data_IF_396512546412
#
_entry.id   IF_396512546412
#
_cell.length_a   1.000
_cell.length_b   1.000
_cell.length_c   1.000
_cell.angle_alpha   90.00
_cell.angle_beta   90.00
_cell.angle_gamma   90.00
#
_symmetry.space_group_name_H-M   'P 1'
#
loop_
_entity.id
_entity.type
_entity.pdbx_description
1 polymer ?
#
# COMPACT_ATOMS: atom_id res chain seq x y z
N UNK A 1 6.78 -11.99 8.20
CA UNK A 1 5.98 -11.67 8.20
C UNK A 1 5.15 -11.53 7.01
N UNK A 2 5.77 -11.94 5.65
CA UNK A 2 4.84 -12.22 4.49
C UNK A 2 3.74 -13.31 4.64
N UNK A 3 4.42 -14.43 5.18
CA UNK A 3 4.18 -15.94 5.48
C UNK A 3 2.99 -15.77 5.72
N UNK A 4 3.12 -15.09 7.15
CA UNK A 4 1.89 -14.81 8.29
C UNK A 4 0.57 -14.56 7.96
N UNK A 5 1.24 -13.28 6.87
CA UNK A 5 -0.08 -12.33 6.08
C UNK A 5 -0.50 -13.49 5.24
N UNK A 6 0.52 -14.19 4.26
CA UNK A 6 -0.23 -15.08 3.51
C UNK A 6 -1.39 -16.23 4.22
N UNK A 7 -0.93 -16.88 5.37
CA UNK A 7 -1.80 -17.47 6.23
C UNK A 7 -3.18 -17.19 6.40
N UNK A 8 -2.66 -15.80 7.21
CA UNK A 8 -4.22 -14.99 7.32
C UNK A 8 -5.45 -14.60 6.55
N UNK A 9 -4.30 -14.73 5.08
CA UNK A 9 -5.35 -14.55 4.55
C UNK A 9 -6.37 -15.42 3.56
N UNK A 10 -5.16 -16.69 3.51
CA UNK A 10 -6.04 -18.26 2.67
C UNK A 10 -7.07 -18.75 3.97
N UNK A 11 -7.26 -17.99 5.16
CA UNK A 11 -7.78 -18.56 6.46
C UNK A 11 -9.17 -17.60 6.18
N UNK A 12 -9.20 -16.31 6.25
CA UNK A 12 -9.62 -15.19 5.94
C UNK A 12 -10.79 -15.11 4.86
N UNK A 13 -10.06 -15.43 3.51
CA UNK A 13 -11.18 -16.05 2.46
C UNK A 13 -11.58 -16.97 2.19
N UNK A 14 -10.86 -18.09 2.88
CA UNK A 14 -12.25 -19.58 3.03
C UNK A 14 -12.77 -19.09 3.60
N UNK A 15 -12.54 -18.69 5.00
CA UNK A 15 -14.12 -18.25 5.72
C UNK A 15 -15.53 -17.61 5.09
N UNK A 16 -14.55 -16.60 4.17
CA UNK A 16 -15.42 -15.62 3.70
C UNK A 16 -16.37 -16.58 2.59
N UNK A 17 -15.63 -17.45 1.99
CA UNK A 17 -16.39 -17.94 0.68
C UNK A 17 -17.14 -19.30 1.23
N UNK A 18 -17.03 -19.66 2.53
CA UNK A 18 -17.72 -20.44 3.28
C UNK A 18 -19.00 -20.06 3.91
N UNK A 19 -19.06 -18.41 4.33
CA UNK A 19 -20.31 -17.45 4.50
C UNK A 19 -20.72 -17.13 3.62
N UNK A 20 -20.49 -17.62 2.25
CA UNK A 20 -21.50 -16.91 1.07
C UNK A 20 -20.87 -15.42 0.29
N UNK A 21 -19.73 -15.41 0.76
CA UNK A 21 -19.00 -13.97 0.15
C UNK A 21 -19.09 -14.14 -1.23
N UNK A 22 -18.87 -15.50 -1.68
CA UNK A 22 -19.11 -15.13 -2.94
C UNK A 22 -17.81 -14.74 -3.99
N UNK A 23 -18.04 -13.72 -5.13
CA UNK A 23 -17.00 -13.20 -5.90
C UNK A 23 -16.53 -12.27 -4.94
N UNK A 24 -16.76 -11.72 -3.80
CA UNK A 24 -15.69 -10.71 -2.95
C UNK A 24 -14.89 -11.96 -1.75
N UNK A 25 -14.99 -13.35 -1.63
CA UNK A 25 -14.08 -13.82 -1.05
C UNK A 25 -12.69 -13.17 -0.98
N UNK A 26 -11.84 -13.93 -2.52
CA UNK A 26 -10.52 -13.27 -2.48
C UNK A 26 -10.14 -11.71 -2.35
N UNK A 27 -11.26 -10.97 -2.78
CA UNK A 27 -10.81 -9.50 -1.92
C UNK A 27 -10.60 -9.39 -0.66
N UNK A 28 -11.94 -9.85 -0.10
CA UNK A 28 -10.82 -10.23 1.48
C UNK A 28 -10.05 -10.54 1.70
N UNK A 29 -9.70 -12.05 1.36
CA UNK A 29 -8.49 -12.45 1.73
C UNK A 29 -7.27 -11.44 1.20
N UNK A 30 -7.32 -10.75 0.51
CA UNK A 30 -6.16 -9.81 -0.07
C UNK A 30 -6.09 -8.36 1.08
N UNK A 31 -7.43 -7.91 1.54
CA UNK A 31 -7.58 -6.99 2.30
C UNK A 31 -7.05 -7.84 3.97
N UNK A 32 -7.08 -9.11 4.43
CA UNK A 32 -6.71 -9.88 5.44
C UNK A 32 -5.48 -9.41 5.48
N UNK A 33 -4.48 -9.95 4.48
CA UNK A 33 -3.04 -10.23 4.25
C UNK A 33 -2.30 -8.64 3.89
N UNK A 34 -3.48 -7.71 3.04
CA UNK A 34 -2.82 -6.06 3.57
C UNK A 34 -2.76 -5.57 4.55
N UNK A 35 -3.99 -5.75 5.61
CA UNK A 35 -4.02 -4.90 6.98
C UNK A 35 -3.06 -5.90 7.78
N UNK A 36 -2.81 -6.92 7.97
CA UNK A 36 -2.18 -7.81 8.70
C UNK A 36 -0.55 -7.56 8.50
N UNK A 37 -0.09 -7.31 7.24
CA UNK A 37 1.08 -7.12 6.35
C UNK A 37 1.36 -5.55 6.98
N UNK A 38 0.58 -4.61 6.73
CA UNK A 38 0.62 -3.32 7.15
C UNK A 38 1.14 -3.05 8.87
N UNK A 39 -0.12 -3.38 9.58
CA UNK A 39 0.21 -3.52 10.92
C UNK A 39 1.49 -4.31 11.26
N UNK A 40 1.52 -5.22 11.12
CA UNK A 40 3.01 -5.81 11.18
C UNK A 40 4.30 -5.00 11.18
N UNK A 41 4.16 -4.50 9.71
CA UNK A 41 5.70 -3.54 9.56
C UNK A 41 5.70 -2.26 10.34
N UNK A 42 4.34 -1.49 10.22
CA UNK A 42 4.36 -0.49 10.93
C UNK A 42 4.72 -0.63 12.95
N UNK A 43 3.87 -1.97 13.40
CA UNK A 43 4.92 -2.04 15.03
C UNK A 43 5.56 -2.27 15.12
N UNK A 44 6.86 -2.69 14.01
CA UNK A 44 7.80 -2.84 13.86
C UNK A 44 8.92 -1.63 13.73
N UNK A 45 8.69 -0.96 12.52
CA UNK A 45 9.27 -0.01 12.27
C UNK A 45 9.26 1.55 12.23
N UNK A 46 8.18 1.62 13.42
CA UNK A 46 7.55 3.16 13.81
C UNK A 46 8.51 3.51 14.95
N UNK A 47 9.24 2.76 15.29
CA UNK A 47 9.64 3.27 16.85
C UNK A 47 11.21 2.66 16.72
N UNK A 48 11.39 2.95 15.62
CA UNK A 48 13.06 2.98 15.57
C UNK A 48 13.62 3.61 15.08
N UNK A 49 14.59 4.45 15.87
CA UNK A 49 15.69 5.65 15.41
C UNK A 49 16.62 5.12 14.18
N UNK A 50 17.34 6.47 13.89
CA UNK A 50 18.01 6.69 12.81
C UNK A 50 18.98 5.30 12.91
N UNK A 51 19.59 5.07 14.24
CA UNK A 51 20.51 3.89 13.94
C UNK A 51 20.32 2.47 13.87
N UNK A 52 18.95 2.27 14.45
CA UNK A 52 18.31 1.06 14.36
C UNK A 52 17.29 0.78 12.78
N UNK A 53 17.04 2.02 12.20
CA UNK A 53 16.61 1.83 10.76
C UNK A 53 17.10 1.80 9.80
N UNK A 54 18.62 1.88 10.32
CA UNK A 54 20.30 1.71 8.89
C UNK A 54 20.16 0.09 8.95
N UNK A 55 20.42 -0.52 10.37
CA UNK A 55 20.60 -1.83 10.74
C UNK A 55 19.21 -2.80 10.41
N UNK A 56 18.30 -2.16 9.95
CA UNK A 56 17.70 -3.03 9.59
C UNK A 56 16.93 -2.69 8.27
N UNK A 57 17.59 -1.60 7.82
CA UNK A 57 17.21 -1.43 6.48
C UNK A 57 18.06 -2.35 5.03
N UNK A 58 19.50 -2.56 6.15
CA UNK A 58 20.71 -3.51 5.19
C UNK A 58 20.47 -4.78 5.79
N UNK A 59 19.73 -5.47 6.12
CA UNK A 59 19.37 -6.68 7.00
C UNK A 59 18.98 -7.27 5.51
N UNK A 60 20.38 -7.99 4.80
CA UNK A 60 19.75 -8.94 3.44
C UNK A 60 18.94 -9.68 4.04
N UNK A 61 17.66 -10.25 2.73
CA UNK A 61 16.99 -11.26 2.67
C UNK A 61 16.60 -11.24 1.14
N UNK A 62 17.26 -12.61 1.22
CA UNK A 62 17.17 -12.93 0.01
C UNK A 62 15.40 -13.37 -0.60
N UNK A 63 15.36 -12.97 -1.61
CA UNK A 63 13.46 -12.87 -2.13
C UNK A 63 13.08 -11.52 -1.44
N UNK A 64 13.28 -11.07 -1.02
CA UNK A 64 12.59 -9.46 -0.48
C UNK A 64 12.43 -8.62 -2.01
N UNK A 65 13.23 -8.60 -2.79
CA UNK A 65 12.33 -7.82 -3.98
C UNK A 65 11.56 -8.65 -4.67
N UNK A 66 11.67 -9.88 -4.62
CA UNK A 66 10.67 -10.85 -5.29
C UNK A 66 9.45 -10.34 -4.57
N UNK A 67 9.12 -10.63 -3.08
CA UNK A 67 8.02 -10.25 -2.40
C UNK A 67 7.28 -9.14 -2.43
N UNK A 68 8.25 -7.79 -2.60
CA UNK A 68 7.59 -6.63 -3.00
C UNK A 68 7.02 -6.35 -4.11
N UNK A 69 7.86 -7.00 -5.39
CA UNK A 69 7.20 -7.13 -6.60
C UNK A 69 5.69 -8.23 -6.27
N UNK A 70 6.21 -8.83 -6.25
CA UNK A 70 4.59 -9.74 -6.12
C UNK A 70 3.65 -8.75 -5.25
N UNK A 71 3.90 -8.41 -4.33
CA UNK A 71 2.80 -7.87 -3.19
C UNK A 71 2.44 -6.37 -4.60
N UNK A 72 3.07 -5.75 -4.66
CA UNK A 72 2.55 -4.28 -5.55
C UNK A 72 1.97 -4.95 -6.67
N UNK A 73 2.25 -6.17 -7.56
CA UNK A 73 1.34 -6.87 -8.68
C UNK A 73 0.19 -6.75 -8.46
N UNK A 74 0.24 -7.47 -7.26
CA UNK A 74 -1.34 -8.08 -6.39
C UNK A 74 -1.70 -6.80 -5.77
N UNK A 75 -1.58 -5.65 -5.40
CA UNK A 75 -2.39 -4.44 -5.05
C UNK A 75 -3.05 -4.14 -6.85
N UNK A 76 -2.16 -4.11 -7.58
CA UNK A 76 -2.82 -3.50 -9.03
C UNK A 76 -3.49 -4.35 -9.32
N UNK A 77 -3.50 -5.66 -9.15
CA UNK A 77 -4.61 -6.72 -9.99
C UNK A 77 -5.51 -6.46 -8.66
N UNK A 78 -5.63 -6.09 -7.55
CA UNK A 78 -6.78 -6.00 -6.81
C UNK A 78 -7.94 -5.03 -7.50
N UNK A 79 -7.53 -4.13 -7.86
CA UNK A 79 -8.37 -3.14 -8.15
C UNK A 79 -9.61 -3.80 -9.83
N UNK A 80 -8.78 -4.90 -10.48
CA UNK A 80 -9.81 -5.80 -10.84
C UNK A 80 -10.75 -5.73 -10.37
N UNK A 81 -10.89 -6.62 -8.89
CA UNK A 81 -11.61 -7.40 -7.89
C UNK A 81 -12.72 -6.15 -7.28
N UNK A 82 -11.58 -4.76 -7.45
CA UNK A 82 -12.38 -3.85 -6.93
C UNK A 82 -13.75 -3.20 -7.61
N UNK A 83 -13.28 -3.46 -9.37
CA UNK A 83 -14.18 -3.25 -10.06
C UNK A 83 -14.92 -3.84 -10.18
N UNK A 84 -14.79 -5.21 -10.28
CA UNK A 84 -16.01 -6.00 -10.58
C UNK A 84 -16.84 -6.06 -9.16
N UNK A 85 -16.64 -5.54 -7.78
CA UNK A 85 -17.58 -5.44 -6.45
C UNK A 85 -18.29 -4.00 -7.41
N UNK A 86 -17.64 -2.78 -7.59
CA UNK A 86 -18.39 -1.69 -7.73
C UNK A 86 -19.67 -2.04 -8.80
N UNK A 87 -19.09 -2.74 -10.06
CA UNK A 87 -20.21 -3.41 -11.53
C UNK A 87 -21.05 -3.85 -10.40
N UNK A 88 -20.48 -4.75 -9.43
CA UNK A 88 -22.09 -5.03 -8.81
C UNK A 88 -23.16 -4.31 -8.05
N UNK A 89 -22.24 -3.57 -7.20
CA UNK A 89 -23.15 -2.75 -6.45
C UNK A 89 -23.97 -1.77 -7.34
N UNK A 90 -23.35 -1.57 -8.80
CA UNK A 90 -23.99 -0.26 -9.52
C UNK A 90 -25.65 -0.94 -9.87
N UNK A 91 -26.00 -2.58 -10.09
CA UNK A 91 -26.76 -3.15 -10.06
C UNK A 91 -27.36 -3.75 -9.08
N UNK A 92 -26.81 -3.40 -7.58
CA UNK A 92 -27.40 -4.23 -6.57
C UNK A 92 -28.64 -2.43 -5.98
N UNK A 93 -29.78 -2.92 -5.77
CA UNK A 93 -30.99 -2.35 -4.84
C UNK A 93 -30.55 -1.62 -3.10
N UNK A 94 -31.39 -1.00 -2.84
CA UNK A 94 -31.33 -0.64 -1.46
C UNK A 94 -29.64 -0.61 -0.81
N UNK A 95 -29.78 -0.40 0.56
CA UNK A 95 -28.77 -0.74 1.58
C UNK A 95 -27.50 -1.69 1.16
N UNK A 96 -27.25 -2.77 0.39
CA UNK A 96 -26.49 -3.58 -0.28
C UNK A 96 -25.59 -2.80 -1.24
N UNK A 97 -26.57 -1.87 -2.39
CA UNK A 97 -25.90 -0.94 -2.92
C UNK A 97 -24.47 -0.25 -2.39
N UNK A 98 -24.51 0.37 -1.42
CA UNK A 98 -23.79 1.19 -0.28
C UNK A 98 -22.62 0.61 0.67
N UNK A 99 -23.00 -0.88 0.89
CA UNK A 99 -21.98 -1.67 1.65
C UNK A 99 -21.12 -2.04 0.48
N UNK A 100 -21.97 -2.50 -0.94
CA UNK A 100 -20.54 -2.72 -1.68
C UNK A 100 -19.63 -1.56 -1.61
N UNK A 101 -20.01 -0.78 -2.65
CA UNK A 101 -19.62 0.69 -2.67
C UNK A 101 -18.54 0.79 -1.28
N UNK A 102 -18.62 0.97 -0.03
CA UNK A 102 -17.84 1.03 0.92
C UNK A 102 -16.86 0.41 1.58
N UNK A 103 -16.90 -1.28 0.82
CA UNK A 103 -16.46 -2.06 0.84
C UNK A 103 -14.94 -2.33 -0.15
N UNK A 104 -16.01 -2.04 -1.44
CA UNK A 104 -14.68 -1.50 -2.24
C UNK A 104 -13.64 -0.04 -1.93
N UNK A 105 -14.05 0.74 -1.18
CA UNK A 105 -13.81 2.02 -1.01
C UNK A 105 -12.15 1.48 -0.04
N UNK A 106 -12.97 0.90 0.70
CA UNK A 106 -11.73 0.24 1.89
C UNK A 106 -10.68 -0.85 1.25
N UNK A 107 -11.00 -1.34 0.37
CA UNK A 107 -10.22 -2.33 -0.27
C UNK A 107 -9.53 -1.70 -0.98
N UNK A 108 -9.77 -0.59 -2.11
CA UNK A 108 -8.57 0.41 -2.62
C UNK A 108 -7.45 1.02 -2.02
N UNK A 109 -8.24 1.69 -0.41
CA UNK A 109 -7.85 1.96 0.50
C UNK A 109 -6.62 1.33 0.78
N UNK A 110 -6.78 0.47 1.41
CA UNK A 110 -5.51 -1.26 1.70
C UNK A 110 -5.01 -1.16 1.38
N UNK A 111 -5.49 -1.55 -0.14
CA UNK A 111 -4.08 -1.48 -1.21
C UNK A 111 -3.10 -0.38 -1.26
N UNK A 112 -4.06 0.58 -1.35
CA UNK A 112 -3.17 1.99 -1.74
C UNK A 112 -1.92 2.19 -0.14
N UNK A 113 -2.34 1.49 0.73
CA UNK A 113 -1.57 2.38 1.82
C UNK A 113 -0.46 1.15 1.75
N UNK A 114 -0.82 -0.29 1.51
CA UNK A 114 0.18 -0.89 1.23
C UNK A 114 1.18 -0.64 0.46
N UNK A 115 0.77 0.12 -0.85
CA UNK A 115 1.77 0.14 -1.94
C UNK A 115 3.10 1.11 -1.19
N UNK A 116 2.61 2.44 -0.22
CA UNK A 116 3.40 3.32 -0.03
C UNK A 116 4.24 2.70 1.22
N UNK A 117 3.64 1.30 1.53
CA UNK A 117 4.14 0.66 2.75
C UNK A 117 5.59 0.10 2.49
N UNK A 118 5.29 -0.64 1.15
CA UNK A 118 6.07 -1.25 0.62
C UNK A 118 7.43 -0.51 0.09
N UNK A 119 6.80 0.90 -0.74
CA UNK A 119 7.93 1.97 -1.00
C UNK A 119 8.80 2.51 0.45
N UNK A 120 8.23 2.49 1.35
CA UNK A 120 9.14 2.96 2.67
C UNK A 120 9.84 2.26 2.54
N UNK A 121 10.05 1.11 2.96
CA UNK A 121 10.87 -0.07 3.32
C UNK A 121 11.71 0.13 1.74
N UNK A 122 11.21 0.31 0.55
CA UNK A 122 12.42 0.20 -0.16
C UNK A 122 13.40 1.59 -0.39
N UNK A 123 12.72 2.69 -0.21
CA UNK A 123 13.78 3.92 -0.34
C UNK A 123 14.51 3.87 0.77
N UNK A 124 14.03 3.54 2.16
CA UNK A 124 15.02 2.95 3.04
C UNK A 124 16.01 1.65 2.70
N UNK A 125 16.10 0.67 2.28
CA UNK A 125 16.76 0.25 1.86
C UNK A 125 17.87 0.84 0.76
N UNK A 126 17.43 1.66 -0.32
CA UNK A 126 18.06 2.31 -1.12
C UNK A 126 19.28 3.30 -0.62
N UNK A 127 18.10 4.02 0.25
CA UNK A 127 18.89 5.17 1.06
C UNK A 127 20.62 4.83 1.81
N UNK A 128 20.03 3.64 2.43
CA UNK A 128 21.07 3.13 3.40
C UNK A 128 22.01 1.83 2.17
N UNK A 129 21.55 1.44 1.48
CA UNK A 129 22.58 0.82 0.48
C UNK A 129 23.91 1.17 0.21
N UNK A 130 25.05 0.51 0.33
CA UNK A 130 26.57 0.70 0.34
C UNK A 130 26.88 1.85 1.16
N UNK A 131 27.46 3.34 0.79
CA UNK A 131 27.26 4.99 1.55
C UNK A 131 25.83 5.10 1.41
N UNK A 132 25.79 5.31 2.88
CA UNK A 132 24.21 6.37 3.11
C UNK A 132 24.24 7.69 2.12
N UNK A 133 23.20 7.75 1.63
CA UNK A 133 22.14 9.01 1.16
C UNK A 133 21.30 8.81 0.10
N UNK A 134 21.69 9.96 -1.19
CA UNK A 134 20.92 9.91 -2.43
C UNK A 134 19.28 10.41 -2.28
N UNK A 135 19.08 11.04 -0.97
CA UNK A 135 17.87 11.33 -0.72
C UNK A 135 18.48 12.49 0.46
N UNK A 136 17.97 13.85 0.17
CA UNK A 136 18.52 15.08 0.83
C UNK A 136 17.01 15.55 2.00
N UNK A 137 16.73 15.02 2.87
CA UNK A 137 15.92 15.10 3.97
C UNK A 137 15.72 17.16 4.41
N UNK A 138 17.08 17.58 4.10
CA UNK A 138 17.37 19.18 4.46
C UNK A 138 17.38 18.95 5.87
N UNK A 139 18.13 17.65 6.91
CA UNK A 139 18.16 17.23 8.21
C UNK A 139 19.52 17.08 8.63
N UNK A 140 20.07 17.63 9.64
CA UNK A 140 21.18 17.30 10.06
C UNK A 140 21.52 15.68 10.48
N UNK A 141 20.60 15.14 10.76
CA UNK A 141 20.58 13.89 11.51
C UNK A 141 20.05 12.61 10.33
N UNK A 142 20.43 11.41 10.85
CA UNK A 142 20.00 10.32 9.37
C UNK A 142 18.50 10.30 9.93
N UNK A 143 18.14 10.08 8.84
CA UNK A 143 16.79 9.49 7.86
C UNK A 143 16.28 8.30 9.36
N UNK A 144 15.17 8.56 9.77
CA UNK A 144 14.17 6.87 10.36
C UNK A 144 13.06 6.71 8.77
N UNK A 145 12.80 6.03 9.61
CA UNK A 145 11.24 5.22 8.76
C UNK A 145 9.99 6.36 8.43
N UNK A 146 10.03 7.07 9.57
CA UNK A 146 9.28 8.39 9.49
C UNK A 146 9.00 9.10 8.54
N UNK A 147 10.60 9.61 7.97
CA UNK A 147 11.03 10.49 7.21
C UNK A 147 10.86 9.34 5.17
N UNK A 148 11.13 8.04 5.66
CA UNK A 148 10.84 7.19 4.34
C UNK A 148 9.09 7.42 4.23
N UNK A 149 9.06 7.16 5.41
CA UNK A 149 6.99 7.38 4.83
C UNK A 149 6.94 8.22 4.51
N UNK A 150 7.34 10.04 5.20
CA UNK A 150 6.55 10.84 4.72
C UNK A 150 6.76 10.98 3.31
N UNK A 151 8.13 10.47 2.89
CA UNK A 151 8.67 10.59 1.25
C UNK A 151 7.56 9.92 0.62
N UNK A 152 7.27 8.39 1.01
CA UNK A 152 6.51 7.62 0.03
C UNK A 152 5.22 7.93 0.28
N UNK A 153 4.41 8.64 1.23
CA UNK A 153 2.90 8.48 1.44
C UNK A 153 2.67 10.17 1.04
N UNK A 154 3.60 11.15 0.82
CA UNK A 154 3.68 12.20 0.27
C UNK A 154 3.42 11.72 -1.24
N UNK A 155 4.28 11.37 -1.72
CA UNK A 155 4.44 11.12 -3.47
C UNK A 155 2.83 10.07 -3.67
N UNK A 156 2.52 9.27 -2.97
CA UNK A 156 1.17 8.53 -2.85
C UNK A 156 -0.06 9.73 -3.11
N UNK A 157 -0.01 10.94 -2.24
CA UNK A 157 -0.94 11.91 -1.98
C UNK A 157 -0.76 12.69 -3.13
N UNK A 158 0.35 13.35 -3.44
CA UNK A 158 -0.13 14.62 -3.86
C UNK A 158 1.25 14.99 -5.40
N UNK A 159 1.92 13.55 -5.63
CA UNK A 159 2.40 13.46 -6.71
C UNK A 159 4.13 14.33 -6.34
N UNK A 160 4.37 15.30 -5.52
CA UNK A 160 5.14 16.03 -5.25
C UNK A 160 6.05 16.33 -3.58
N UNK A 161 6.86 16.11 -3.17
CA UNK A 161 7.56 16.20 -2.20
C UNK A 161 8.17 17.87 -2.28
N UNK A 162 8.31 19.34 -1.84
CA UNK A 162 9.05 20.02 -1.76
C UNK A 162 10.27 20.73 -1.08
N UNK A 163 10.35 19.89 0.03
CA UNK A 163 11.18 20.00 1.22
C UNK A 163 12.32 18.82 1.23
N UNK A 164 12.14 17.97 -0.10
CA UNK A 164 13.16 17.05 -0.06
C UNK A 164 13.66 17.20 -1.18
N UNK A 165 14.66 16.63 -1.14
CA UNK A 165 15.78 16.31 -2.77
C UNK A 165 16.20 14.90 -3.01
N UNK A 166 15.67 14.35 -3.71
CA UNK A 166 15.85 12.80 -4.64
C UNK A 166 17.24 13.49 -5.51
N UNK A 167 18.17 12.78 -5.11
CA UNK A 167 20.06 12.93 -5.78
C UNK A 167 20.61 11.73 -6.23
N UNK A 168 19.82 10.47 -6.17
CA UNK A 168 20.19 9.50 -6.58
C UNK A 168 19.63 9.01 -8.01
N UNK A 169 20.14 8.80 -9.17
CA UNK A 169 19.20 8.79 -10.29
C UNK A 169 18.31 7.06 -10.16
N UNK A 170 19.46 5.90 -9.46
CA UNK A 170 18.26 5.12 -8.57
C UNK A 170 17.16 5.16 -7.77
N UNK A 171 17.09 6.15 -6.87
CA UNK A 171 15.96 6.35 -5.92
C UNK A 171 15.01 7.67 -6.94
N UNK A 172 15.55 8.62 -8.17
CA UNK A 172 14.54 9.02 -9.18
C UNK A 172 13.49 7.88 -9.98
N UNK A 173 14.12 6.81 -10.55
CA UNK A 173 13.43 5.84 -11.26
C UNK A 173 12.47 4.76 -10.28
N UNK A 174 12.80 4.96 -8.92
CA UNK A 174 11.91 4.37 -7.90
C UNK A 174 10.70 5.18 -7.96
N UNK A 175 11.24 6.59 -7.65
CA UNK A 175 10.22 7.74 -7.13
C UNK A 175 9.42 7.42 -8.37
N UNK A 176 9.26 7.29 -9.82
CA UNK A 176 8.38 6.97 -11.00
C UNK A 176 7.69 6.26 -10.77
N UNK A 177 8.35 4.97 -11.31
CA UNK A 177 7.98 3.55 -11.11
C UNK A 177 6.76 3.95 -9.56
N UNK A 178 7.14 4.48 -8.25
CA UNK A 178 5.98 4.62 -7.35
C UNK A 178 4.85 5.50 -7.74
N UNK A 179 5.16 6.56 -8.30
CA UNK A 179 4.06 7.76 -9.09
C UNK A 179 2.99 6.99 -10.08
N UNK A 180 3.55 6.25 -10.96
CA UNK A 180 2.77 5.32 -11.96
C UNK A 180 1.93 4.32 -11.52
N UNK A 181 2.26 3.59 -10.11
CA UNK A 181 1.51 2.71 -9.56
C UNK A 181 0.71 3.63 -7.77
N UNK A 182 0.66 4.73 -8.00
CA UNK A 182 -0.03 5.58 -7.00
C UNK A 182 -1.15 6.18 -7.73
N UNK A 183 -0.98 6.45 -9.31
CA UNK A 183 -1.72 6.96 -9.99
C UNK A 183 -3.30 6.51 -10.24
N UNK A 184 -3.40 5.08 -10.56
CA UNK A 184 -4.06 4.26 -10.94
C UNK A 184 -5.26 4.31 -9.26
N UNK A 185 -4.23 3.71 -8.45
CA UNK A 185 -4.87 3.55 -6.98
C UNK A 185 -5.94 4.54 -6.63
N UNK A 186 -5.12 6.16 -6.19
CA UNK A 186 -5.67 7.37 -6.00
C UNK A 186 -6.99 8.10 -7.01
N UNK A 187 -6.74 7.61 -8.02
CA UNK A 187 -8.04 7.91 -9.03
C UNK A 187 -9.66 7.02 -8.77
N UNK A 188 -8.95 5.64 -8.64
CA UNK A 188 -9.97 4.95 -7.90
C UNK A 188 -10.51 5.19 -7.06
N UNK A 189 -9.86 5.51 -6.12
CA UNK A 189 -9.96 5.94 -4.55
C UNK A 189 -11.16 6.93 -4.63
N UNK A 190 -10.39 8.43 -5.47
CA UNK A 190 -11.69 9.44 -5.54
C UNK A 190 -12.70 9.46 -6.38
N UNK A 191 -12.43 8.39 -7.43
CA UNK A 191 -13.91 7.91 -8.04
C UNK A 191 -14.72 7.03 -6.98
N UNK A 192 -14.71 6.35 -6.33
CA UNK A 192 -15.52 5.77 -5.71
C UNK A 192 -16.39 6.55 -4.38
N UNK A 193 -15.01 7.37 -3.79
CA UNK A 193 -15.61 8.55 -2.73
C UNK A 193 -16.61 8.93 -3.59
N UNK A 194 -16.70 9.88 -4.61
CA UNK A 194 -17.45 10.68 -5.16
C UNK A 194 -18.78 9.64 -5.41
N UNK A 195 -18.79 8.72 -6.03
CA UNK A 195 -19.53 7.92 -6.48
C UNK A 195 -20.90 7.53 -5.38
N UNK A 196 -19.96 7.53 -3.84
CA UNK A 196 -20.64 6.47 -2.90
C UNK A 196 -21.66 8.00 -2.30
N UNK A 197 -20.79 9.30 -1.75
CA UNK A 197 -21.50 10.63 -1.76
C UNK A 197 -22.70 10.65 -2.32
N UNK A 198 -22.24 11.17 -3.96
CA UNK A 198 -23.59 11.34 -4.46
C UNK A 198 -24.66 10.11 -5.12
N UNK A 199 -24.09 8.69 -4.57
CA UNK A 199 -25.58 7.95 -4.26
C UNK A 199 -26.21 8.17 -2.97
N UNK A 200 -25.74 8.84 -1.43
CA UNK A 200 -25.82 8.79 -0.57
C UNK A 200 -27.55 10.21 -0.61
N UNK A 201 -26.65 11.24 -1.50
CA UNK A 201 -27.27 12.37 -1.50
C UNK A 201 -28.79 12.29 -2.40
N UNK A 202 -28.81 11.04 -2.85
CA UNK A 202 -30.02 10.70 -3.66
C UNK A 202 -30.92 10.07 -2.66
#
# INVERSE_FOLDING_TARGET
KLLVSLGAAIVGGAAAAAVGAGRSAPLIGWDILAVVFCAWVWSTVWRLDAKSTASHAQRENPGRDLADVVLLGAAVASLIAVGVVLFGAGHANGSLKYLQAGFALVSVSVSWTLVHTVFTLRYARLYYSGRAGGIDFNEAEPPQYSDFAYLSFTIGMTFQVSDTNIESKQIRRMALCHAWLSFPLGVVIISASINLVAGLAK
#
